data_IF_203851995257
#
_entry.id   IF_203851995257
#
_cell.length_a   1.000
_cell.length_b   1.000
_cell.length_c   1.000
_cell.angle_alpha   90.00
_cell.angle_beta   90.00
_cell.angle_gamma   90.00
#
_symmetry.space_group_name_H-M   'P 1'
#
loop_
_entity.id
_entity.type
_entity.pdbx_description
1 polymer ?
#
# COMPACT_ATOMS: atom_id res chain seq x y z
N UNK A 1 14.68 6.43 4.05
CA UNK A 1 14.55 5.94 4.84
C UNK A 1 13.53 4.36 4.19
N UNK A 2 14.03 3.61 4.70
CA UNK A 2 13.89 2.23 3.60
C UNK A 2 13.18 1.51 4.74
N UNK A 3 12.12 0.98 4.17
CA UNK A 3 11.50 -0.48 4.39
C UNK A 3 12.24 -1.52 4.91
N UNK A 4 12.56 -1.67 5.78
CA UNK A 4 12.55 -3.19 6.71
C UNK A 4 11.83 -3.68 6.98
N UNK A 5 11.21 -4.33 6.05
CA UNK A 5 9.67 -5.15 5.63
C UNK A 5 9.80 -6.75 6.56
N UNK A 6 8.97 -7.05 7.33
CA UNK A 6 8.91 -8.11 8.17
C UNK A 6 9.27 -9.76 7.28
N UNK A 7 10.73 -9.30 7.69
CA UNK A 7 11.54 -10.39 7.41
C UNK A 7 11.23 -11.91 8.13
N UNK A 8 10.33 -12.82 7.77
CA UNK A 8 9.95 -14.06 8.58
C UNK A 8 11.27 -14.65 8.35
N UNK A 9 12.51 -15.24 8.65
CA UNK A 9 13.46 -16.22 8.45
C UNK A 9 13.36 -16.95 9.54
N UNK A 10 13.47 -18.11 8.45
CA UNK A 10 13.35 -19.70 8.64
C UNK A 10 14.95 -20.46 9.51
N UNK A 11 15.24 -20.55 10.43
CA UNK A 11 16.67 -21.42 10.79
C UNK A 11 16.10 -22.54 10.87
N UNK A 12 17.14 -23.62 9.87
CA UNK A 12 17.13 -24.63 10.71
C UNK A 12 18.39 -24.65 11.66
N UNK A 13 17.47 -25.35 12.85
CA UNK A 13 18.23 -25.22 14.46
C UNK A 13 19.55 -25.64 14.99
N UNK A 14 20.13 -24.53 15.63
CA UNK A 14 21.18 -24.91 16.74
C UNK A 14 20.45 -26.27 17.75
N UNK A 15 21.34 -27.07 17.91
CA UNK A 15 21.31 -28.00 18.75
C UNK A 15 21.40 -27.61 20.39
N UNK A 16 19.60 -27.91 20.69
CA UNK A 16 19.74 -27.69 22.64
C UNK A 16 20.24 -26.49 23.19
N UNK A 17 19.72 -25.13 22.89
CA UNK A 17 19.55 -24.35 24.14
C UNK A 17 18.50 -25.49 24.91
N UNK A 18 19.25 -25.77 26.07
CA UNK A 18 18.21 -26.32 27.29
C UNK A 18 17.26 -25.44 27.26
N UNK A 19 16.26 -25.46 27.33
CA UNK A 19 14.58 -25.29 27.70
C UNK A 19 14.98 -25.27 28.81
N UNK A 20 15.50 -24.27 29.87
CA UNK A 20 15.30 -24.20 30.97
C UNK A 20 13.99 -24.10 31.79
N UNK A 21 13.75 -24.94 32.71
CA UNK A 21 12.44 -24.87 33.15
C UNK A 21 11.89 -23.48 33.60
N UNK A 22 11.30 -22.76 32.82
CA UNK A 22 10.79 -21.97 32.46
C UNK A 22 9.55 -21.90 32.94
N UNK A 23 9.18 -21.25 34.05
CA UNK A 23 7.99 -20.96 35.12
C UNK A 23 6.91 -20.55 33.81
N UNK A 24 5.98 -21.57 32.90
CA UNK A 24 4.95 -21.33 32.15
C UNK A 24 4.12 -19.75 32.40
N UNK A 25 4.12 -19.50 33.90
CA UNK A 25 3.17 -18.30 34.09
C UNK A 25 3.99 -17.01 33.90
N UNK A 26 5.64 -16.96 34.45
CA UNK A 26 6.76 -15.96 33.93
C UNK A 26 6.79 -15.26 32.71
N UNK A 27 6.45 -16.41 31.41
CA UNK A 27 7.42 -16.06 30.86
C UNK A 27 6.77 -15.93 29.35
N UNK A 28 5.52 -15.99 29.62
CA UNK A 28 3.90 -15.28 28.51
C UNK A 28 4.38 -13.52 28.42
N UNK A 29 5.22 -13.25 28.68
CA UNK A 29 5.72 -11.77 29.00
C UNK A 29 5.32 -11.20 27.31
N UNK A 30 4.17 -10.14 27.61
CA UNK A 30 3.76 -9.14 27.16
C UNK A 30 4.88 -8.49 26.24
N UNK A 31 5.72 -8.65 25.16
CA UNK A 31 6.74 -8.20 24.75
C UNK A 31 6.52 -7.08 24.13
N UNK A 32 7.13 -6.04 23.64
CA UNK A 32 6.56 -4.75 23.14
C UNK A 32 7.08 -4.49 21.86
N UNK A 33 8.00 -5.42 21.51
CA UNK A 33 8.65 -5.65 20.58
C UNK A 33 8.01 -6.58 19.04
N UNK A 34 8.11 -6.22 17.84
CA UNK A 34 7.11 -6.28 16.89
C UNK A 34 7.48 -7.30 16.03
N UNK A 35 9.35 -8.01 16.45
CA UNK A 35 9.97 -8.64 15.34
C UNK A 35 9.81 -10.52 15.71
N UNK A 36 9.29 -11.41 15.96
CA UNK A 36 8.85 -12.21 16.23
C UNK A 36 9.74 -13.28 15.18
N UNK A 37 9.91 -14.76 15.74
CA UNK A 37 10.72 -16.03 14.54
C UNK A 37 9.85 -17.09 14.96
N UNK A 38 9.26 -17.85 14.55
CA UNK A 38 8.85 -19.36 14.61
C UNK A 38 9.24 -20.78 14.55
N UNK A 39 9.24 -21.34 15.70
CA UNK A 39 10.43 -22.36 15.84
C UNK A 39 10.26 -23.22 14.96
N UNK A 40 11.24 -24.17 13.96
CA UNK A 40 10.14 -25.15 12.96
C UNK A 40 9.97 -26.36 13.48
N UNK A 41 10.60 -26.51 14.80
CA UNK A 41 10.09 -28.02 15.40
C UNK A 41 8.96 -28.17 16.63
N UNK A 42 8.95 -26.75 16.88
CA UNK A 42 7.77 -26.88 18.20
C UNK A 42 7.40 -25.64 17.43
N UNK A 43 5.88 -25.24 18.06
CA UNK A 43 4.80 -24.03 17.82
C UNK A 43 4.66 -22.78 18.92
N UNK A 44 6.34 -22.91 19.14
CA UNK A 44 6.98 -21.58 19.89
C UNK A 44 7.16 -20.16 19.10
N UNK A 45 6.48 -19.00 19.29
CA UNK A 45 6.56 -17.66 18.66
C UNK A 45 8.11 -17.38 19.45
N UNK A 46 8.66 -16.43 19.55
CA UNK A 46 10.17 -16.12 19.94
C UNK A 46 10.22 -14.77 19.42
N UNK A 47 10.14 -13.67 20.60
CA UNK A 47 10.64 -12.49 19.93
C UNK A 47 12.50 -12.61 19.86
N UNK A 48 12.72 -11.73 18.56
CA UNK A 48 14.04 -12.19 17.91
C UNK A 48 14.89 -10.68 18.88
N UNK A 49 14.26 -9.56 19.23
CA UNK A 49 15.32 -8.78 20.47
C UNK A 49 15.22 -8.95 21.52
N UNK A 50 15.02 -9.55 21.91
CA UNK A 50 14.60 -10.23 23.66
C UNK A 50 14.68 -11.39 23.68
N UNK A 51 14.18 -12.36 22.95
CA UNK A 51 14.01 -14.13 23.09
C UNK A 51 13.40 -14.53 24.48
N UNK A 52 12.08 -13.54 24.08
CA UNK A 52 10.87 -13.28 25.44
C UNK A 52 10.22 -14.99 24.18
N UNK A 53 9.66 -15.69 24.54
CA UNK A 53 8.57 -16.51 24.62
C UNK A 53 7.26 -15.70 24.66
N UNK A 54 6.97 -15.75 23.14
CA UNK A 54 5.17 -14.71 23.24
C UNK A 54 3.84 -15.70 23.16
N UNK A 55 3.25 -16.02 23.53
CA UNK A 55 2.02 -16.06 23.26
C UNK A 55 1.13 -15.97 21.90
N UNK A 56 1.21 -17.28 20.75
CA UNK A 56 0.63 -16.54 19.52
C UNK A 56 -0.45 -15.93 18.93
N UNK A 57 -1.43 -16.62 20.15
CA UNK A 57 -2.91 -16.54 19.89
C UNK A 57 -2.98 -14.89 20.47
N UNK A 58 -2.54 -13.96 21.31
CA UNK A 58 -2.11 -13.11 21.41
C UNK A 58 -1.93 -12.22 20.65
N UNK A 59 -0.56 -12.79 19.93
CA UNK A 59 0.12 -11.92 18.76
C UNK A 59 -0.30 -11.82 17.72
N UNK A 60 -1.51 -12.69 17.12
CA UNK A 60 -2.18 -12.78 16.41
C UNK A 60 -3.34 -11.73 16.24
N UNK A 61 -4.08 -11.62 17.26
CA UNK A 61 -5.25 -11.69 17.79
C UNK A 61 -4.87 -9.74 17.52
N UNK A 62 -3.67 -9.27 18.21
CA UNK A 62 -3.22 -7.59 18.07
C UNK A 62 -2.92 -7.55 16.72
N UNK A 63 -2.51 -8.31 15.82
CA UNK A 63 -1.70 -7.96 14.88
C UNK A 63 -3.01 -8.56 13.63
N UNK A 64 -4.05 -8.72 13.62
CA UNK A 64 -5.36 -8.76 13.14
C UNK A 64 -6.38 -7.71 13.10
N UNK A 65 -6.34 -6.92 14.28
CA UNK A 65 -6.53 -5.73 14.50
C UNK A 65 -6.24 -5.10 13.92
N UNK A 66 -4.99 -4.66 14.04
CA UNK A 66 -3.68 -3.95 12.48
C UNK A 66 -4.43 -4.35 11.31
N UNK A 67 -4.46 -5.78 11.11
CA UNK A 67 -4.69 -5.91 9.92
C UNK A 67 -6.35 -5.10 8.78
N UNK A 68 -7.09 -5.42 9.73
CA UNK A 68 -8.44 -5.40 9.26
C UNK A 68 -8.94 -3.28 9.33
N UNK A 69 -7.68 -2.76 9.93
CA UNK A 69 -7.52 -1.28 9.98
C UNK A 69 -6.64 -0.62 8.53
N UNK A 70 -5.50 -2.18 8.36
CA UNK A 70 -4.69 -1.25 7.13
C UNK A 70 -5.55 -1.99 5.79
N UNK A 71 -6.79 -3.04 6.02
CA UNK A 71 -7.74 -3.22 5.09
C UNK A 71 -8.32 -2.04 4.72
N UNK A 72 -8.82 -0.99 5.49
CA UNK A 72 -10.16 -0.59 5.68
C UNK A 72 -9.04 0.87 5.08
N UNK A 73 -7.91 1.24 5.09
CA UNK A 73 -7.74 2.03 4.64
C UNK A 73 -6.96 2.33 3.22
N UNK A 74 -6.47 0.71 2.91
CA UNK A 74 -6.26 0.51 1.90
C UNK A 74 -7.72 0.67 0.55
N UNK A 75 -8.80 0.18 0.82
CA UNK A 75 -9.90 0.41 0.56
C UNK A 75 -10.31 1.68 0.10
N UNK A 76 -10.26 2.51 1.27
CA UNK A 76 -10.26 3.95 1.06
C UNK A 76 -9.48 4.82 -0.26
N UNK A 77 -7.81 4.25 0.69
CA UNK A 77 -6.75 4.62 -0.95
C UNK A 77 -7.10 4.40 -2.80
N UNK A 78 -7.42 3.25 -2.65
CA UNK A 78 -8.42 2.51 -3.79
C UNK A 78 -9.39 3.24 -4.44
N UNK A 79 -10.68 3.87 -3.69
CA UNK A 79 -11.20 4.90 -4.10
C UNK A 79 -10.76 6.05 -4.23
N UNK A 80 -9.89 6.95 -4.15
CA UNK A 80 -9.51 7.60 -4.10
C UNK A 80 -8.74 7.86 -5.71
N UNK A 81 -8.01 7.39 -5.36
CA UNK A 81 -7.08 6.82 -6.99
C UNK A 81 -8.10 6.73 -8.40
N UNK A 82 -9.47 5.89 -7.58
CA UNK A 82 -10.52 5.58 -9.13
C UNK A 82 -10.87 7.18 -9.56
N UNK A 83 -11.42 7.95 -8.30
CA UNK A 83 -11.89 8.99 -8.62
C UNK A 83 -10.80 10.03 -9.09
N UNK A 84 -9.97 10.26 -9.02
CA UNK A 84 -9.10 11.30 -9.52
C UNK A 84 -8.46 10.41 -10.68
N UNK A 85 -8.50 9.14 -11.48
CA UNK A 85 -8.38 9.00 -12.48
C UNK A 85 -9.51 9.35 -13.30
N UNK A 86 -10.92 9.20 -12.98
CA UNK A 86 -12.04 9.37 -13.40
C UNK A 86 -12.13 11.21 -13.96
N UNK A 87 -11.58 11.84 -12.70
CA UNK A 87 -11.46 13.50 -12.92
C UNK A 87 -10.24 13.82 -14.15
N UNK A 88 -9.33 12.99 -13.99
CA UNK A 88 -8.27 13.27 -15.56
C UNK A 88 -8.85 12.73 -16.21
N UNK A 89 -9.30 11.98 -16.46
CA UNK A 89 -10.36 11.42 -17.87
C UNK A 89 -11.21 12.50 -18.56
N UNK A 90 -12.34 12.92 -17.67
CA UNK A 90 -12.81 14.70 -17.84
C UNK A 90 -11.72 15.22 -18.54
N UNK A 91 -11.15 15.85 -17.50
CA UNK A 91 -10.46 16.89 -18.11
C UNK A 91 -9.54 16.60 -19.57
N UNK A 92 -9.41 15.35 -19.47
CA UNK A 92 -8.48 15.12 -21.36
C UNK A 92 -9.43 15.11 -21.98
N UNK A 93 -10.96 14.83 -21.60
CA UNK A 93 -11.50 15.13 -22.84
C UNK A 93 -11.97 16.27 -23.13
N UNK A 94 -12.11 17.00 -21.89
CA UNK A 94 -12.41 18.80 -21.85
C UNK A 94 -11.29 19.22 -22.85
N UNK A 95 -9.72 18.99 -22.54
CA UNK A 95 -9.04 19.65 -23.40
C UNK A 95 -8.68 19.03 -24.52
N UNK A 96 -9.14 17.92 -24.92
CA UNK A 96 -9.23 17.36 -26.63
C UNK A 96 -10.24 17.96 -27.46
N UNK A 97 -11.26 18.35 -26.33
CA UNK A 97 -12.48 19.04 -27.28
C UNK A 97 -12.03 20.53 -27.87
N UNK A 98 -11.70 21.12 -26.56
CA UNK A 98 -11.23 22.70 -26.46
C UNK A 98 -10.02 22.80 -27.75
N UNK A 99 -8.79 21.74 -28.36
CA UNK A 99 -7.58 21.60 -29.01
C UNK A 99 -8.55 21.47 -30.54
N UNK A 100 -9.78 20.72 -30.63
CA UNK A 100 -10.52 20.57 -31.40
C UNK A 100 -10.56 22.14 -31.73
N UNK A 101 -11.70 22.71 -31.52
CA UNK A 101 -12.49 23.41 -31.85
C UNK A 101 -11.34 25.18 -32.02
N UNK A 102 -10.32 25.00 -31.25
CA UNK A 102 -9.40 26.21 -31.51
C UNK A 102 -8.61 26.02 -32.74
N UNK A 103 -8.15 25.01 -33.14
CA UNK A 103 -7.79 24.20 -34.37
C UNK A 103 -8.77 24.10 -35.78
N UNK A 104 -10.64 23.98 -35.60
CA UNK A 104 -11.39 24.66 -36.35
C UNK A 104 -11.31 26.12 -36.65
N UNK A 105 -11.27 27.22 -35.49
CA UNK A 105 -11.45 28.38 -35.12
C UNK A 105 -9.78 29.11 -36.03
N UNK A 106 -8.89 28.02 -36.03
CA UNK A 106 -7.70 28.69 -37.15
C UNK A 106 -7.84 28.54 -38.40
N UNK A 107 -8.48 27.23 -38.85
CA UNK A 107 -8.65 26.92 -39.73
C UNK A 107 -9.57 27.63 -40.73
N UNK A 108 -10.97 28.45 -40.27
CA UNK A 108 -11.97 29.15 -40.17
C UNK A 108 -11.29 30.40 -40.79
N UNK A 109 -10.64 31.31 -39.65
CA UNK A 109 -10.28 32.81 -39.60
C UNK A 109 -8.92 32.66 -41.12
N UNK A 110 -7.91 31.41 -41.33
CA UNK A 110 -7.40 31.51 -42.27
C UNK A 110 -8.33 31.23 -43.70
N UNK A 111 -9.42 30.85 -43.71
CA UNK A 111 -9.96 30.89 -44.84
C UNK A 111 -10.74 32.17 -44.81
N UNK A 112 -11.12 32.42 -44.23
CA UNK A 112 -11.52 34.29 -44.17
C UNK A 112 -10.41 34.79 -44.88
N UNK A 113 -9.33 34.77 -44.78
CA UNK A 113 -7.95 36.05 -44.83
C UNK A 113 -7.81 35.61 -46.47
N UNK A 114 -8.54 34.26 -47.02
CA UNK A 114 -8.23 34.10 -48.62
C UNK A 114 -9.63 34.56 -49.49
N UNK A 115 -10.38 34.67 -48.80
CA UNK A 115 -11.41 35.16 -50.21
C UNK A 115 -11.26 35.73 -50.69
N UNK A 116 -11.48 35.82 -52.17
CA UNK A 116 -11.10 37.13 -52.88
C UNK A 116 -12.40 38.17 -52.81
N UNK A 117 -12.58 39.70 -52.80
CA UNK A 117 -13.33 40.67 -52.19
C UNK A 117 -14.21 40.32 -53.09
N UNK A 118 -15.87 40.61 -52.56
CA UNK A 118 -17.04 40.19 -53.34
C UNK A 118 -17.03 41.82 -54.26
N UNK A 119 -17.46 41.59 -55.39
CA UNK A 119 -17.20 42.86 -56.25
C UNK A 119 -19.22 42.99 -56.02
N UNK A 120 -19.49 44.22 -55.48
CA UNK A 120 -20.42 44.91 -55.17
C UNK A 120 -21.50 44.76 -56.61
N UNK A 121 -22.25 44.22 -56.74
CA UNK A 121 -23.40 44.40 -58.13
C UNK A 121 -24.00 45.95 -58.12
#
# INVERSE_FOLDING_TARGET
>A
MADEDNIVEFRTGAPSARLKDLDWKDKRSRCPHRRVEIWRKEPILECRDCGAVVDAHQWIRDRCQDWAQVMSNLKFKKQEIEAEIDELKKARRILRRKYKDERERREAEGALMHMPPQRRA
#
